data_IF_592461531330
#
_entry.id   IF_592461531330
#
_cell.length_a   1.000
_cell.length_b   1.000
_cell.length_c   1.000
_cell.angle_alpha   90.00
_cell.angle_beta   90.00
_cell.angle_gamma   90.00
#
_symmetry.space_group_name_H-M   'P 1'
#
loop_
_entity.id
_entity.type
_entity.pdbx_description
1 polymer ?
#
# COMPACT_ATOMS: atom_id res chain seq x y z
N UNK A 1 1.39 -10.59 -31.56
CA UNK A 1 1.86 -11.16 -30.38
C UNK A 1 3.58 -10.64 -30.23
N UNK A 2 2.95 -9.68 -28.92
CA UNK A 2 4.32 -8.65 -28.14
C UNK A 2 4.45 -8.73 -27.15
N UNK A 3 5.60 -9.23 -27.15
CA UNK A 3 6.20 -9.63 -25.92
C UNK A 3 6.47 -9.38 -24.61
N UNK A 4 6.14 -10.23 -23.71
CA UNK A 4 6.26 -9.48 -22.09
C UNK A 4 7.93 -9.38 -21.94
N UNK A 5 8.23 -8.18 -21.62
CA UNK A 5 9.24 -7.72 -21.51
C UNK A 5 10.13 -8.07 -20.02
N UNK A 6 11.45 -8.85 -20.08
CA UNK A 6 11.38 -8.92 -18.33
C UNK A 6 11.51 -7.99 -17.39
N UNK A 7 11.42 -7.15 -17.39
CA UNK A 7 10.69 -6.03 -16.72
C UNK A 7 9.72 -6.32 -15.95
N UNK A 8 8.39 -7.38 -16.79
CA UNK A 8 7.13 -7.83 -15.47
C UNK A 8 7.10 -8.58 -14.40
N UNK A 9 8.28 -9.64 -15.33
CA UNK A 9 8.66 -11.13 -14.26
C UNK A 9 9.49 -11.05 -13.16
N UNK A 10 10.26 -9.49 -13.40
CA UNK A 10 11.11 -9.38 -11.95
C UNK A 10 10.05 -8.30 -11.29
N UNK A 11 9.14 -7.71 -11.39
CA UNK A 11 8.47 -6.59 -10.54
C UNK A 11 6.73 -7.87 -9.84
N UNK A 12 6.99 -8.94 -10.04
CA UNK A 12 5.88 -9.94 -9.29
C UNK A 12 7.33 -10.98 -8.65
N UNK A 13 8.29 -11.07 -8.87
CA UNK A 13 8.91 -11.42 -8.20
C UNK A 13 9.58 -11.62 -6.95
N UNK A 14 10.00 -9.90 -6.79
CA UNK A 14 10.29 -9.01 -5.64
C UNK A 14 9.28 -8.97 -4.48
N UNK A 15 8.09 -9.30 -4.48
CA UNK A 15 6.92 -9.10 -3.42
C UNK A 15 7.11 -10.49 -2.44
N UNK A 16 7.81 -11.64 -3.32
CA UNK A 16 8.39 -12.45 -2.05
C UNK A 16 9.39 -12.22 -1.08
N UNK A 17 9.03 -12.08 0.20
CA UNK A 17 9.56 -12.09 1.59
C UNK A 17 11.27 -12.24 1.96
N UNK A 18 11.93 -10.54 1.06
CA UNK A 18 12.88 -10.60 1.04
C UNK A 18 13.36 -9.60 2.01
N UNK A 19 13.52 -9.03 2.67
CA UNK A 19 13.59 -7.61 3.72
C UNK A 19 14.68 -6.38 2.78
N UNK A 20 16.03 -7.78 2.06
CA UNK A 20 16.79 -6.68 1.27
C UNK A 20 16.34 -6.48 -0.23
N UNK A 21 15.48 -7.36 -0.51
CA UNK A 21 14.47 -6.62 -1.90
C UNK A 21 13.89 -5.24 -1.82
N UNK A 22 13.13 -5.02 -0.71
CA UNK A 22 12.78 -3.69 -0.76
C UNK A 22 13.62 -2.44 -0.32
N UNK A 23 14.53 -2.59 0.47
CA UNK A 23 15.58 -1.40 0.69
C UNK A 23 16.24 -1.47 -1.00
N UNK A 24 16.76 -2.32 -1.70
CA UNK A 24 17.42 -2.92 -2.78
C UNK A 24 16.40 -1.69 -4.15
N UNK A 25 15.07 -2.39 -3.95
CA UNK A 25 14.27 -1.11 -4.77
C UNK A 25 13.99 0.42 -4.62
N UNK A 26 14.03 0.22 -3.70
CA UNK A 26 13.94 1.61 -3.10
C UNK A 26 15.52 2.33 -3.24
N UNK A 27 16.92 1.81 -3.80
CA UNK A 27 17.77 2.70 -4.17
C UNK A 27 17.81 2.59 -5.50
N UNK A 28 17.11 1.43 -6.19
CA UNK A 28 17.04 1.70 -7.81
C UNK A 28 16.21 3.12 -8.36
N UNK A 29 15.22 3.16 -7.18
CA UNK A 29 13.64 4.30 -7.58
C UNK A 29 14.77 5.43 -7.26
N UNK A 30 15.49 5.77 -6.55
CA UNK A 30 16.19 6.79 -6.38
C UNK A 30 17.24 7.22 -7.16
N UNK A 31 17.43 6.12 -8.27
CA UNK A 31 18.78 6.77 -9.51
C UNK A 31 18.08 6.93 -10.52
N UNK A 32 17.09 7.18 -10.56
CA UNK A 32 15.85 7.77 -11.60
C UNK A 32 15.54 9.40 -11.47
N UNK A 33 15.33 10.23 -12.36
CA UNK A 33 14.90 11.38 -12.58
C UNK A 33 14.00 11.56 -12.17
N UNK A 34 13.61 11.62 -10.92
CA UNK A 34 11.91 11.39 -10.44
C UNK A 34 11.82 13.21 -10.48
N UNK A 35 11.70 13.50 -11.83
CA UNK A 35 11.14 15.17 -11.80
C UNK A 35 9.44 15.48 -11.57
N UNK A 36 8.69 14.30 -11.59
CA UNK A 36 7.31 14.52 -11.86
C UNK A 36 6.52 13.22 -10.82
N UNK A 37 7.59 12.71 -9.65
CA UNK A 37 6.71 11.88 -8.44
C UNK A 37 6.84 13.36 -7.43
N UNK A 38 5.85 12.97 -7.18
CA UNK A 38 5.11 13.95 -5.64
C UNK A 38 5.22 13.30 -4.61
N UNK A 39 4.62 11.94 -4.92
CA UNK A 39 4.03 10.60 -3.71
C UNK A 39 4.31 9.89 -4.01
N UNK A 40 4.91 8.66 -2.86
CA UNK A 40 5.03 7.17 -3.25
C UNK A 40 3.90 6.20 -2.13
N UNK A 41 3.28 5.45 -2.97
CA UNK A 41 2.50 4.82 -2.12
C UNK A 41 3.02 3.29 -1.99
N UNK A 42 3.23 2.72 -0.32
CA UNK A 42 3.36 1.33 -0.48
C UNK A 42 2.94 0.48 -0.14
N UNK A 43 2.03 -0.39 -0.25
CA UNK A 43 1.34 -1.61 0.20
C UNK A 43 1.87 -2.79 0.57
N UNK A 44 1.84 -3.28 2.02
CA UNK A 44 2.71 -4.33 2.10
C UNK A 44 1.88 -5.44 3.25
N UNK A 45 1.75 -6.22 2.56
CA UNK A 45 0.59 -7.65 3.43
C UNK A 45 1.42 -7.72 4.47
N UNK A 46 0.73 -7.09 5.77
CA UNK A 46 1.31 -7.91 7.18
C UNK A 46 0.74 -9.37 7.65
N UNK A 47 1.54 -9.95 8.69
CA UNK A 47 1.03 -10.67 9.51
C UNK A 47 -0.72 -10.97 9.68
N UNK A 48 -1.25 -12.33 9.82
CA UNK A 48 -2.50 -12.71 9.88
C UNK A 48 -2.42 -12.74 11.38
N UNK A 49 -2.05 -13.32 11.95
CA UNK A 49 -1.88 -13.83 13.58
C UNK A 49 -1.01 -12.27 14.22
N UNK A 50 -1.78 -12.78 15.18
CA UNK A 50 -1.90 -11.34 16.78
C UNK A 50 0.45 -12.08 17.05
N UNK A 51 1.30 -11.27 16.69
CA UNK A 51 2.16 -11.19 17.41
C UNK A 51 2.65 -11.28 18.95
N UNK A 52 3.39 -11.56 19.19
CA UNK A 52 4.33 -11.63 20.73
C UNK A 52 5.65 -11.11 21.01
N UNK A 53 5.88 -10.20 21.65
CA UNK A 53 7.31 -9.63 21.82
C UNK A 53 7.48 -9.61 22.90
N UNK A 54 8.56 -10.28 23.57
CA UNK A 54 8.73 -10.64 25.43
C UNK A 54 7.88 -11.01 25.66
N UNK A 55 7.04 -12.29 25.50
CA UNK A 55 5.47 -12.33 25.83
C UNK A 55 4.62 -11.94 26.18
N UNK A 56 4.04 -10.49 25.49
CA UNK A 56 3.30 -9.62 25.19
C UNK A 56 2.99 -9.51 23.94
N UNK A 57 1.82 -9.24 23.89
CA UNK A 57 0.90 -9.16 22.43
C UNK A 57 0.81 -7.87 21.87
N UNK A 58 1.62 -7.81 20.96
CA UNK A 58 1.30 -7.08 20.07
C UNK A 58 0.31 -6.32 19.64
N UNK A 59 -0.18 -5.15 19.85
CA UNK A 59 -1.34 -4.76 19.85
C UNK A 59 -1.78 -3.99 18.38
N UNK A 60 -0.83 -3.31 17.79
CA UNK A 60 -0.74 -2.50 16.70
C UNK A 60 0.48 -2.29 15.90
N UNK A 61 0.54 -2.63 14.65
CA UNK A 61 1.61 -2.39 14.24
C UNK A 61 1.43 -1.19 12.47
N UNK A 62 2.54 0.18 13.02
CA UNK A 62 2.41 1.57 12.40
C UNK A 62 3.23 1.02 11.33
N UNK A 63 3.19 1.61 9.68
CA UNK A 63 4.60 1.51 9.22
C UNK A 63 4.55 2.81 8.89
N UNK A 64 5.68 3.53 8.53
CA UNK A 64 6.17 4.24 8.29
C UNK A 64 6.94 4.46 6.97
N UNK A 65 6.58 5.33 6.17
CA UNK A 65 6.69 5.54 4.83
C UNK A 65 8.37 6.22 4.76
N UNK A 66 8.70 5.60 4.27
CA UNK A 66 10.07 6.87 3.50
C UNK A 66 9.73 7.79 2.70
N UNK A 67 10.54 9.05 3.44
CA UNK A 67 10.46 10.49 2.87
C UNK A 67 11.89 10.24 2.33
N UNK A 68 12.10 9.72 1.07
CA UNK A 68 13.57 10.47 0.48
C UNK A 68 13.54 10.50 -0.60
N UNK A 69 14.37 11.05 -1.55
CA UNK A 69 14.71 11.15 -3.47
C UNK A 69 13.53 12.94 -3.82
N UNK A 70 13.40 13.19 -3.21
CA UNK A 70 12.62 14.74 -3.11
C UNK A 70 11.39 14.35 -3.42
N UNK A 71 10.67 13.05 -2.41
CA UNK A 71 9.44 12.94 -2.77
C UNK A 71 8.59 14.09 -1.52
N UNK A 72 7.47 14.69 -1.73
CA UNK A 72 6.69 15.68 -1.12
C UNK A 72 6.00 15.01 0.32
N UNK A 73 5.05 13.21 -0.48
CA UNK A 73 4.16 12.97 0.87
C UNK A 73 4.71 11.55 0.70
N UNK A 74 4.95 10.32 1.63
CA UNK A 74 4.64 9.40 1.62
C UNK A 74 3.69 8.63 2.33
N UNK A 75 3.06 7.34 1.75
CA UNK A 75 2.04 6.53 2.29
C UNK A 75 2.71 5.45 2.34
N UNK A 76 2.61 4.53 3.34
CA UNK A 76 2.50 3.20 3.91
C UNK A 76 1.24 2.44 4.03
N UNK A 77 0.84 1.04 3.48
CA UNK A 77 -0.33 0.61 4.10
C UNK A 77 0.20 -0.51 4.24
N UNK A 78 -0.05 -1.25 5.18
CA UNK A 78 -0.45 -2.52 5.74
C UNK A 78 -1.17 -3.49 7.04
N UNK A 79 -1.57 -4.01 6.42
CA UNK A 79 -2.60 -5.42 7.42
C UNK A 79 -1.89 -5.52 8.36
N UNK A 80 -2.23 -5.75 9.73
CA UNK A 80 -2.23 -6.52 10.90
C UNK A 80 -3.33 -7.23 11.50
N UNK A 81 -3.23 -8.18 11.60
CA UNK A 81 -4.60 -9.53 11.91
C UNK A 81 -5.43 -9.05 11.02
N UNK A 82 -6.85 -8.54 11.80
CA UNK A 82 -7.94 -7.72 11.22
C UNK A 82 -8.16 -6.55 11.01
N UNK A 83 -6.78 -6.16 11.29
CA UNK A 83 -6.82 -4.19 10.55
C UNK A 83 -5.91 -3.66 9.76
N UNK A 84 -6.42 -2.62 9.17
CA UNK A 84 -5.63 -1.98 7.91
C UNK A 84 -5.02 -0.58 8.53
N UNK A 85 -3.79 -0.56 8.13
CA UNK A 85 -3.34 1.02 8.79
C UNK A 85 -2.92 1.61 7.45
N UNK A 86 -2.96 2.68 7.43
CA UNK A 86 -2.37 4.03 6.85
C UNK A 86 -1.26 4.97 7.34
N UNK A 87 -0.44 4.49 7.42
CA UNK A 87 0.87 5.93 7.58
C UNK A 87 0.83 6.84 6.37
N UNK A 88 0.31 7.80 6.66
CA UNK A 88 0.88 9.38 5.81
C UNK A 88 2.30 10.10 6.54
N UNK A 89 3.03 10.70 5.53
CA UNK A 89 3.59 11.68 5.83
C UNK A 89 4.01 12.49 4.77
N UNK A 90 4.14 14.04 4.86
CA UNK A 90 4.60 14.79 4.35
C UNK A 90 6.38 15.47 4.70
N UNK A 91 7.09 15.96 3.83
CA UNK A 91 7.57 16.77 3.96
C UNK A 91 7.29 18.41 4.66
N UNK A 92 7.90 18.75 5.11
CA UNK A 92 7.69 19.84 6.15
C UNK A 92 7.48 21.09 5.53
N UNK A 93 8.53 21.16 4.40
CA UNK A 93 8.50 22.64 3.81
C UNK A 93 7.81 22.43 2.77
N UNK A 94 7.36 21.08 1.94
CA UNK A 94 7.20 20.61 0.63
C UNK A 94 5.58 20.17 0.92
N UNK A 95 5.18 19.72 1.86
CA UNK A 95 3.86 19.61 1.94
C UNK A 95 2.83 19.92 3.05
N UNK A 96 2.53 20.96 3.59
CA UNK A 96 1.78 21.80 4.53
C UNK A 96 0.46 21.09 4.75
N UNK A 97 -0.08 20.39 3.62
CA UNK A 97 -1.71 20.02 3.72
C UNK A 97 -1.83 18.26 3.33
N UNK A 98 -0.37 17.99 4.17
CA UNK A 98 -0.94 16.75 4.16
C UNK A 98 -1.58 15.86 5.03
N UNK A 99 -1.96 16.44 6.07
CA UNK A 99 -3.06 16.02 6.90
C UNK A 99 -4.63 16.01 6.52
N UNK A 100 -4.67 17.12 4.99
CA UNK A 100 -6.05 16.93 4.09
C UNK A 100 -6.30 15.53 3.28
N UNK A 101 -4.98 15.20 3.15
CA UNK A 101 -4.79 13.99 2.58
C UNK A 101 -5.06 12.88 2.88
N UNK A 102 -4.21 12.82 4.56
CA UNK A 102 -4.67 11.92 5.75
C UNK A 102 -6.35 11.81 5.77
N UNK A 103 -7.06 13.15 5.83
CA UNK A 103 -8.17 12.71 6.23
C UNK A 103 -9.33 12.58 5.20
N UNK A 104 -8.53 12.63 3.80
CA UNK A 104 -9.23 12.46 3.04
C UNK A 104 -9.25 10.61 2.00
N UNK A 105 -8.18 10.07 2.98
CA UNK A 105 -8.11 8.36 2.90
C UNK A 105 -9.18 7.91 4.20
N UNK A 106 -8.96 8.74 5.34
CA UNK A 106 -10.07 8.12 6.02
C UNK A 106 -11.61 8.53 5.71
N UNK A 107 -11.73 9.60 5.45
CA UNK A 107 -13.18 9.70 4.31
C UNK A 107 -13.68 8.18 3.18
N UNK A 108 -12.43 8.25 2.50
CA UNK A 108 -12.60 7.35 1.42
C UNK A 108 -12.61 5.89 1.79
N UNK A 109 -11.90 5.74 2.73
CA UNK A 109 -12.14 4.07 3.59
C UNK A 109 -13.95 3.91 4.01
N UNK A 110 -13.96 4.91 4.87
CA UNK A 110 -15.54 4.97 5.57
C UNK A 110 -16.64 5.02 4.42
N UNK A 111 -15.92 5.56 3.52
CA UNK A 111 -17.09 5.39 2.44
C UNK A 111 -17.24 3.89 1.98
N UNK A 112 -15.95 3.46 1.63
CA UNK A 112 -16.11 2.07 0.83
C UNK A 112 -16.41 0.83 1.73
N UNK A 113 -16.41 1.37 3.40
CA UNK A 113 -16.84 -0.07 3.87
C UNK A 113 -18.07 0.30 3.94
N UNK A 114 -18.96 1.81 3.94
CA UNK A 114 -20.36 1.81 3.94
C UNK A 114 -20.51 1.17 2.92
N UNK A 115 -20.35 1.03 1.37
CA UNK A 115 -21.29 0.94 0.14
C UNK A 115 -20.80 -0.81 -0.09
N UNK A 116 -19.58 -1.30 0.94
CA UNK A 116 -19.04 -2.84 0.68
C UNK A 116 -19.86 -3.81 1.53
N UNK A 117 -20.91 -2.75 2.34
CA UNK A 117 -21.92 -3.54 3.41
C UNK A 117 -23.34 -3.89 2.72
N UNK A 118 -23.41 -3.42 1.97
CA UNK A 118 -24.49 -3.82 0.98
C UNK A 118 -24.22 -5.10 0.36
N UNK A 119 -25.66 -5.75 0.05
CA UNK A 119 -25.55 -7.15 -0.64
C UNK A 119 -25.10 -7.01 -2.14
N UNK A 120 -24.01 -7.36 -2.80
CA UNK A 120 -22.86 -7.58 -3.64
C UNK A 120 -23.99 -7.82 -4.79
N UNK A 121 -24.60 -7.22 -5.60
CA UNK A 121 -25.36 -7.90 -7.16
C UNK A 121 -24.26 -7.58 -8.08
N UNK A 122 -23.50 -9.24 -8.14
CA UNK A 122 -23.02 -8.90 -9.32
C UNK A 122 -24.14 -8.74 -10.93
N UNK A 123 -23.91 -7.40 -11.43
CA UNK A 123 -25.03 -7.57 -12.90
C UNK A 123 -24.20 -8.20 -13.91
N UNK A 124 -25.01 -9.16 -14.34
CA UNK A 124 -24.30 -9.58 -15.72
C UNK A 124 -23.63 -8.82 -16.93
N UNK A 125 -22.20 -8.45 -16.68
CA UNK A 125 -21.70 -7.80 -17.81
C UNK A 125 -21.38 -8.60 -18.74
N UNK A 126 -22.19 -8.78 -20.08
CA UNK A 126 -21.97 -10.02 -20.60
C UNK A 126 -21.10 -11.35 -20.19
N UNK A 127 -20.53 -11.82 -21.32
CA UNK A 127 -19.91 -13.14 -20.68
C UNK A 127 -19.20 -13.25 -19.33
N UNK A 128 -19.41 -12.66 -18.42
CA UNK A 128 -18.50 -12.47 -17.00
C UNK A 128 -18.56 -13.23 -16.36
N UNK A 129 -18.55 -14.19 -16.03
CA UNK A 129 -18.80 -15.23 -14.74
C UNK A 129 -17.55 -14.74 -13.66
N UNK A 130 -18.82 -14.27 -12.57
CA UNK A 130 -17.94 -13.75 -11.23
C UNK A 130 -18.67 -14.91 -9.93
N UNK A 131 -17.50 -15.93 -9.66
CA UNK A 131 -17.65 -17.24 -8.76
C UNK A 131 -17.27 -16.67 -7.28
N UNK A 132 -17.74 -15.84 -6.41
CA UNK A 132 -17.18 -15.56 -5.24
C UNK A 132 -16.62 -16.81 -4.24
N UNK A 133 -15.83 -17.28 -4.18
CA UNK A 133 -14.91 -18.34 -3.66
C UNK A 133 -15.55 -17.96 -1.38
N UNK A 134 -15.89 -18.78 -1.08
CA UNK A 134 -16.25 -19.33 0.27
C UNK A 134 -14.94 -18.76 0.89
#
# INVERSE_FOLDING_TARGET
MDQLTALDAGFLEAEDSDPHASLAMGAIAARLPQRGVVTLATNVAGPRNTLRVMGREVVRLLPIPPLALHLRTGIAIMSYADRLVFGVIGDYDAAPDVDELADGIARAVERLTTISTGHWRSTPVGTLLLVEGV
#
